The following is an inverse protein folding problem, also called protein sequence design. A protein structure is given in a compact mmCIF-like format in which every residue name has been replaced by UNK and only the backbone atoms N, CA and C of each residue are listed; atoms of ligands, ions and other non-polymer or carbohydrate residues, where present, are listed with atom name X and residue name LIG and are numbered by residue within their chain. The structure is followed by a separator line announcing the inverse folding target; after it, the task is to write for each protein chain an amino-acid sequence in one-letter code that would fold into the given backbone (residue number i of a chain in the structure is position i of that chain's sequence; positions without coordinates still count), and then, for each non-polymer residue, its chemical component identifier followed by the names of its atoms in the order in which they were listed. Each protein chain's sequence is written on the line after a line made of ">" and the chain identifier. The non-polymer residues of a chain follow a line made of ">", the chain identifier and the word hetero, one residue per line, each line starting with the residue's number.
data_IF_304189897151
#
_entry.id   IF_304189897151
#
_cell.length_a   1.000
_cell.length_b   1.000
_cell.length_c   1.000
_cell.angle_alpha   90.00
_cell.angle_beta   90.00
_cell.angle_gamma   90.00
#
_symmetry.space_group_name_H-M   'P 1'
#
loop_
_entity.id
_entity.type
_entity.pdbx_description
1 polymer ?
#
# COMPACT_ATOMS: atom_id res chain seq x y z
N UNK A 1 13.32 10.61 9.29
CA UNK A 1 14.79 10.30 9.97
C UNK A 1 15.08 8.78 9.37
N UNK A 2 16.15 8.16 8.36
CA UNK A 2 15.76 7.03 8.02
C UNK A 2 16.47 5.94 9.28
N UNK A 3 16.93 6.52 10.26
CA UNK A 3 17.56 5.61 11.05
C UNK A 3 16.12 5.78 12.27
N UNK A 4 15.93 6.53 12.56
CA UNK A 4 14.84 6.27 13.42
C UNK A 4 13.57 5.55 13.11
N UNK A 5 13.23 5.41 11.50
CA UNK A 5 12.54 4.73 10.58
C UNK A 5 12.70 3.11 10.90
N UNK A 6 14.01 3.01 10.46
CA UNK A 6 14.65 1.37 11.08
C UNK A 6 14.34 0.93 12.41
N UNK A 7 14.67 1.53 13.43
CA UNK A 7 14.16 1.16 14.32
C UNK A 7 13.18 0.77 14.69
N UNK A 8 11.99 1.70 14.66
CA UNK A 8 10.61 1.78 14.46
C UNK A 8 10.36 0.44 13.55
N UNK A 9 11.04 -0.25 12.80
CA UNK A 9 10.72 -1.38 11.66
C UNK A 9 11.02 -2.69 12.49
N UNK A 10 12.48 -2.29 13.33
CA UNK A 10 12.83 -3.52 14.41
C UNK A 10 11.90 -3.51 15.53
N UNK A 11 11.55 -2.57 16.13
CA UNK A 11 10.84 -2.89 17.33
C UNK A 11 9.25 -3.18 16.96
N UNK A 12 9.20 -3.72 15.77
CA UNK A 12 7.53 -4.45 15.37
C UNK A 12 7.97 -5.74 15.64
N UNK A 13 8.91 -6.37 15.32
CA UNK A 13 10.12 -7.75 14.76
C UNK A 13 9.22 -8.05 16.56
N UNK A 14 8.55 -9.60 16.26
CA UNK A 14 8.25 -10.46 16.99
C UNK A 14 6.52 -10.01 17.91
N UNK A 15 6.16 -9.15 17.12
CA UNK A 15 4.98 -7.97 17.67
C UNK A 15 3.75 -8.85 17.04
N UNK A 16 3.58 -9.63 15.82
CA UNK A 16 2.74 -9.45 14.77
C UNK A 16 2.29 -8.73 14.05
N UNK A 17 2.52 -7.29 14.24
CA UNK A 17 2.01 -6.38 13.35
C UNK A 17 2.81 -5.86 12.22
N UNK A 18 2.13 -5.34 11.17
CA UNK A 18 2.84 -5.18 10.01
C UNK A 18 3.51 -4.05 9.96
N UNK A 19 4.47 -3.47 9.05
CA UNK A 19 4.60 -2.30 9.20
C UNK A 19 4.88 -1.75 7.83
N UNK A 20 4.75 -1.01 7.12
CA UNK A 20 5.62 -0.38 5.90
C UNK A 20 6.13 0.85 6.60
N UNK A 21 7.69 1.59 5.89
CA UNK A 21 8.07 2.34 6.02
C UNK A 21 8.56 2.93 4.49
N UNK A 22 8.01 4.03 4.75
CA UNK A 22 7.97 4.71 2.83
C UNK A 22 9.38 5.14 2.47
N UNK A 23 9.35 4.90 0.96
CA UNK A 23 10.72 5.02 0.47
C UNK A 23 11.39 4.44 0.83
N UNK A 24 11.08 3.03 1.52
CA UNK A 24 12.17 1.90 1.64
C UNK A 24 11.79 0.22 1.79
N UNK A 25 11.41 -0.11 0.68
CA UNK A 25 10.74 -1.29 -0.06
C UNK A 25 11.77 -2.62 0.63
N UNK A 26 12.68 -2.51 0.93
CA UNK A 26 13.02 -3.66 2.30
C UNK A 26 12.67 -3.93 3.10
N UNK A 27 12.34 -2.71 3.94
CA UNK A 27 11.74 -2.90 5.36
C UNK A 27 10.29 -2.52 5.40
N UNK A 28 9.68 -2.88 4.15
CA UNK A 28 8.15 -3.46 4.43
C UNK A 28 7.83 -4.43 4.25
N UNK A 29 6.62 -4.59 5.33
CA UNK A 29 5.60 -6.11 4.92
C UNK A 29 4.38 -6.09 4.40
N UNK A 30 4.30 -5.18 3.85
CA UNK A 30 3.37 -4.72 3.18
C UNK A 30 3.51 -3.35 2.12
N UNK A 31 2.16 -3.77 0.69
CA UNK A 31 2.47 -2.57 0.15
C UNK A 31 1.16 -1.79 -0.19
N UNK A 32 1.12 -0.31 -0.02
CA UNK A 32 -0.24 -0.02 -0.48
C UNK A 32 -1.00 0.22 -1.64
N UNK A 33 -1.70 -0.45 -2.06
CA UNK A 33 -2.50 -0.72 -3.20
C UNK A 33 -3.25 0.72 -3.35
N UNK A 34 -4.03 1.11 -4.79
CA UNK A 34 -4.76 1.72 -5.48
C UNK A 34 -6.20 1.29 -4.96
N UNK A 35 -6.95 2.06 -4.02
CA UNK A 35 -8.13 1.75 -3.40
C UNK A 35 -9.40 2.75 -3.91
N UNK A 36 -10.81 1.87 -3.94
CA UNK A 36 -11.83 2.64 -4.89
C UNK A 36 -12.14 2.24 -3.66
N UNK A 37 -13.05 3.48 -2.98
CA UNK A 37 -14.49 3.20 -2.03
C UNK A 37 -15.52 3.63 -2.58
N UNK A 38 -16.59 3.06 -2.64
CA UNK A 38 -17.89 3.67 -2.77
C UNK A 38 -18.87 2.82 -1.76
N UNK A 39 -19.74 4.18 -0.89
CA UNK A 39 -20.41 3.17 -0.37
C UNK A 39 -20.11 1.86 0.37
N UNK A 40 -20.80 1.44 0.25
CA UNK A 40 -20.03 -0.31 0.87
C UNK A 40 -19.55 -1.11 -0.06
N UNK A 41 -18.79 -0.80 -1.21
CA UNK A 41 -17.81 -1.56 -2.16
C UNK A 41 -16.82 -0.72 -1.88
N UNK A 42 -15.55 -1.36 -1.36
CA UNK A 42 -14.25 -1.16 -1.51
C UNK A 42 -13.27 -2.24 -2.60
N UNK A 43 -12.52 -1.59 -3.37
CA UNK A 43 -11.97 -2.50 -4.26
C UNK A 43 -10.21 -1.71 -4.02
N UNK A 44 -9.57 -3.13 -4.01
CA UNK A 44 -7.86 -2.54 -4.16
C UNK A 44 -7.32 -3.43 -5.11
N UNK A 45 -6.38 -2.31 -5.96
CA UNK A 45 -5.64 -2.96 -7.04
C UNK A 45 -4.32 -2.87 -6.83
N UNK A 46 -3.17 -4.08 -6.80
CA UNK A 46 -1.74 -3.89 -6.51
C UNK A 46 -1.38 -4.43 -7.93
N UNK A 47 -0.31 -4.11 -7.92
CA UNK A 47 0.80 -4.52 -8.97
C UNK A 47 1.81 -5.19 -8.65
N UNK A 48 1.53 -5.64 -7.13
CA UNK A 48 2.98 -6.04 -5.97
C UNK A 48 4.43 -5.15 -6.59
N UNK A 49 3.67 -3.50 -6.40
CA UNK A 49 4.87 -2.76 -6.65
C UNK A 49 5.60 -2.39 -8.27
N UNK A 50 5.65 -3.34 -9.36
CA UNK A 50 5.84 -3.35 -10.59
C UNK A 50 4.88 -2.36 -11.40
N UNK A 51 4.15 -2.11 -11.27
CA UNK A 51 3.65 -1.11 -12.07
C UNK A 51 2.68 -0.18 -11.05
N UNK A 52 3.12 0.53 -10.68
CA UNK A 52 1.93 2.01 -9.44
C UNK A 52 1.53 2.63 -10.63
N UNK A 53 1.54 2.84 -11.68
CA UNK A 53 0.90 3.49 -12.74
C UNK A 53 -0.48 2.96 -13.05
N UNK A 54 -0.54 1.27 -13.26
CA UNK A 54 -0.89 0.72 -14.10
C UNK A 54 -2.29 0.77 -13.23
N UNK A 55 -2.16 0.33 -11.53
CA UNK A 55 -3.05 0.55 -10.36
C UNK A 55 -3.21 1.75 -10.29
N UNK A 56 -3.15 2.60 -10.11
CA UNK A 56 -3.50 4.13 -10.43
C UNK A 56 -4.54 4.26 -11.40
N UNK A 57 -4.24 4.01 -12.91
CA UNK A 57 -4.89 4.12 -14.03
C UNK A 57 -6.44 3.25 -13.87
N UNK A 58 -5.81 1.80 -13.32
CA UNK A 58 -7.22 1.12 -13.52
C UNK A 58 -8.20 1.57 -12.49
N UNK A 59 -7.68 2.48 -10.65
CA UNK A 59 -8.44 2.53 -10.42
C UNK A 59 -9.71 3.82 -10.63
N UNK A 60 -9.17 4.06 -11.99
CA UNK A 60 -9.50 5.94 -12.00
C UNK A 60 -10.87 5.04 -13.53
N UNK A 61 -10.29 4.47 -14.03
CA UNK A 61 -10.99 3.18 -15.15
C UNK A 61 -12.49 3.11 -14.09
N UNK A 62 -12.07 2.34 -13.27
CA UNK A 62 -12.96 1.62 -12.45
C UNK A 62 -13.85 2.37 -11.76
N UNK A 63 -13.52 3.70 -11.20
CA UNK A 63 -14.37 5.20 -10.76
C UNK A 63 -15.46 5.38 -11.27
N UNK A 64 -14.72 5.32 -12.57
CA UNK A 64 -15.75 6.18 -13.35
C UNK A 64 -16.52 4.78 -13.91
N UNK A 65 -16.68 3.52 -14.21
CA UNK A 65 -17.67 2.58 -15.05
C UNK A 65 -18.72 2.03 -13.43
N UNK A 66 -18.38 2.38 -12.02
CA UNK A 66 -19.31 1.81 -11.17
C UNK A 66 -19.88 3.54 -10.71
N UNK A 67 -20.78 3.37 -10.43
CA UNK A 67 -22.11 4.45 -10.38
C UNK A 67 -21.75 5.18 -9.12
#
# INVERSE_FOLDING_TARGET
>A
DAELNRRVHEDTRGTGALVNVVDDPQHCDFIFPAVLRRDCLTAAISTDGKAPFVSGHLRLVLENIFP
#
